data_IF_159000610374
#
_entry.id   IF_159000610374
#
_cell.length_a   1.000
_cell.length_b   1.000
_cell.length_c   1.000
_cell.angle_alpha   90.00
_cell.angle_beta   90.00
_cell.angle_gamma   90.00
#
_symmetry.space_group_name_H-M   'P 1'
#
loop_
_entity.id
_entity.type
_entity.pdbx_description
1 polymer ?
#
# COMPACT_ATOMS: atom_id res chain seq x y z
N UNK A 1 -10.29 -32.32 2.59
CA UNK A 1 -9.60 -30.99 3.97
C UNK A 1 -7.89 -30.87 3.42
N UNK A 2 -7.87 -29.40 3.14
CA UNK A 2 -6.81 -28.76 2.85
C UNK A 2 -7.19 -27.59 1.82
N UNK A 3 -6.51 -26.30 2.27
CA UNK A 3 -6.29 -25.37 1.34
C UNK A 3 -7.10 -24.56 0.70
N UNK A 4 -8.03 -24.75 0.78
CA UNK A 4 -9.43 -23.49 -0.31
C UNK A 4 -8.84 -21.62 0.72
N UNK A 5 -8.99 -22.04 1.87
CA UNK A 5 -8.48 -20.84 2.44
C UNK A 5 -7.24 -20.36 2.48
N UNK A 6 -6.06 -21.34 2.26
CA UNK A 6 -4.56 -20.46 1.99
C UNK A 6 -4.73 -20.12 0.84
N UNK A 7 -4.78 -20.67 0.20
CA UNK A 7 -5.36 -20.57 -1.76
C UNK A 7 -5.54 -18.75 -2.00
N UNK A 8 -6.92 -18.88 -1.05
CA UNK A 8 -7.86 -17.40 -0.96
C UNK A 8 -6.45 -16.42 0.20
N UNK A 9 -6.43 -16.68 0.89
CA UNK A 9 -5.00 -15.66 1.56
C UNK A 9 -3.78 -15.38 0.63
N UNK A 10 -2.85 -16.49 -0.08
CA UNK A 10 -1.78 -16.06 -0.86
C UNK A 10 -2.50 -15.39 -2.37
N UNK A 11 -3.73 -15.38 -3.06
CA UNK A 11 -4.32 -14.75 -3.98
C UNK A 11 -3.88 -13.36 -3.38
N UNK A 12 -4.91 -12.56 -2.35
CA UNK A 12 -4.91 -11.61 -2.10
C UNK A 12 -3.63 -10.65 -2.12
N UNK A 13 -2.68 -11.42 -1.18
CA UNK A 13 -1.16 -11.13 -0.91
C UNK A 13 -0.59 -10.95 -2.40
N UNK A 14 -0.94 -11.38 -3.68
CA UNK A 14 -0.27 -11.29 -4.95
C UNK A 14 -1.63 -9.95 -5.17
N UNK A 15 -2.61 -9.40 -5.54
CA UNK A 15 -3.29 -8.62 -5.83
C UNK A 15 -2.67 -7.36 -5.07
N UNK A 16 -2.51 -7.70 -3.16
CA UNK A 16 -1.74 -6.30 -2.80
C UNK A 16 -0.72 -6.15 -3.32
N UNK A 17 0.20 -7.43 -3.36
CA UNK A 17 1.40 -6.76 -4.26
C UNK A 17 1.79 -5.76 -5.53
N UNK A 18 0.90 -6.54 -6.50
CA UNK A 18 0.23 -5.97 -7.59
C UNK A 18 0.38 -4.45 -7.16
N UNK A 19 -0.76 -4.01 -6.35
CA UNK A 19 -1.61 -2.74 -6.26
C UNK A 19 -0.18 -2.17 -5.63
N UNK A 20 0.56 -2.60 -4.39
CA UNK A 20 1.57 -1.85 -3.84
C UNK A 20 2.63 -0.99 -5.12
N UNK A 21 2.89 -2.03 -5.99
CA UNK A 21 3.73 -1.96 -7.01
C UNK A 21 3.27 -0.86 -7.95
N UNK A 22 2.29 -1.17 -7.91
CA UNK A 22 1.50 0.42 -9.07
C UNK A 22 1.40 1.55 -8.23
N UNK A 23 1.26 1.93 -7.28
CA UNK A 23 0.88 2.62 -6.45
C UNK A 23 2.64 3.15 -6.30
N UNK A 24 3.76 2.37 -6.01
CA UNK A 24 4.88 2.77 -6.09
C UNK A 24 5.32 3.41 -7.36
N UNK A 25 5.06 2.95 -8.55
CA UNK A 25 5.32 3.71 -9.88
C UNK A 25 5.24 4.83 -10.04
N UNK A 26 3.36 4.92 -9.83
CA UNK A 26 2.96 6.58 -9.64
C UNK A 26 3.61 7.36 -8.70
N UNK A 27 4.43 6.76 -7.63
CA UNK A 27 4.74 7.69 -6.78
C UNK A 27 6.01 8.55 -7.46
N UNK A 28 6.77 7.14 -7.78
CA UNK A 28 8.10 7.36 -8.39
C UNK A 28 7.83 8.57 -9.58
N UNK A 29 7.01 8.15 -10.50
CA UNK A 29 6.68 8.89 -11.35
C UNK A 29 6.47 10.52 -11.30
N UNK A 30 5.53 10.85 -10.06
CA UNK A 30 4.82 12.09 -10.11
C UNK A 30 6.26 12.93 -9.00
N UNK A 31 6.90 12.02 -8.00
CA UNK A 31 7.48 12.74 -6.88
C UNK A 31 9.25 12.45 -6.84
N UNK A 32 9.45 11.61 -7.70
CA UNK A 32 10.21 11.04 -7.93
C UNK A 32 11.03 10.29 -6.58
N UNK A 33 10.14 10.20 -5.56
CA UNK A 33 10.46 9.04 -4.58
C UNK A 33 9.57 7.81 -4.10
N UNK A 34 10.38 7.10 -3.40
CA UNK A 34 9.34 5.97 -3.01
C UNK A 34 7.99 5.83 -2.96
N UNK A 35 7.24 5.37 -2.70
CA UNK A 35 5.79 5.05 -2.02
C UNK A 35 6.14 5.44 -0.41
N UNK A 36 5.49 5.62 0.36
CA UNK A 36 6.15 5.36 1.61
C UNK A 36 4.68 5.76 2.19
N UNK A 37 4.55 4.46 3.26
CA UNK A 37 3.21 4.87 4.61
C UNK A 37 3.30 6.05 5.37
N UNK A 38 2.19 6.86 5.36
CA UNK A 38 2.06 7.77 6.68
C UNK A 38 2.40 7.42 8.27
N UNK A 39 3.50 7.63 8.63
CA UNK A 39 3.79 7.65 9.89
C UNK A 39 2.91 7.70 10.99
N UNK A 40 2.49 7.74 12.29
CA UNK A 40 1.31 8.57 13.03
C UNK A 40 2.31 8.93 14.17
N UNK A 41 2.26 10.22 13.83
CA UNK A 41 3.14 11.44 14.76
C UNK A 41 4.15 11.56 14.24
N UNK A 42 4.98 11.59 12.85
CA UNK A 42 5.54 12.44 12.14
C UNK A 42 5.20 12.71 10.54
N UNK A 43 5.52 13.66 10.54
CA UNK A 43 5.24 14.04 9.09
C UNK A 43 6.49 14.29 8.26
N UNK A 44 7.62 13.75 8.30
CA UNK A 44 9.12 13.39 7.89
C UNK A 44 8.79 11.55 7.86
N UNK A 45 9.20 11.20 7.07
CA UNK A 45 10.09 9.88 6.54
C UNK A 45 10.88 9.59 7.45
N UNK A 46 11.03 8.48 8.19
CA UNK A 46 11.80 8.14 9.04
C UNK A 46 13.52 7.82 7.84
N UNK A 47 13.08 7.13 6.73
CA UNK A 47 14.25 6.60 6.41
C UNK A 47 14.83 7.92 5.00
N UNK A 48 14.09 8.50 4.28
CA UNK A 48 14.58 9.40 3.35
C UNK A 48 14.31 11.16 3.77
N UNK A 49 14.13 11.07 5.42
CA UNK A 49 14.04 12.44 6.25
C UNK A 49 13.10 13.71 5.40
N UNK A 50 12.18 12.87 4.56
CA UNK A 50 11.94 13.68 3.59
C UNK A 50 10.13 13.93 4.35
N UNK A 51 9.77 15.02 3.79
CA UNK A 51 8.08 15.92 4.21
C UNK A 51 7.22 14.61 3.77
N UNK A 52 6.35 13.98 4.22
CA UNK A 52 5.38 13.06 3.86
C UNK A 52 4.11 14.21 2.82
N UNK A 53 3.83 14.08 1.82
CA UNK A 53 2.92 14.96 0.70
C UNK A 53 1.53 14.25 0.43
N UNK A 54 0.91 14.99 0.09
CA UNK A 54 -0.75 14.94 -0.03
C UNK A 54 -1.03 13.08 -0.89
N UNK A 55 0.03 13.13 -1.75
CA UNK A 55 -0.12 12.49 -2.45
C UNK A 55 0.26 10.92 -2.43
N UNK A 56 0.90 10.91 -1.15
CA UNK A 56 1.53 9.77 -0.22
C UNK A 56 0.14 9.25 0.77
N UNK A 57 -0.25 10.10 1.37
CA UNK A 57 -1.44 9.97 1.65
C UNK A 57 -2.69 9.15 0.59
N UNK A 58 -3.14 9.91 -0.10
CA UNK A 58 -3.75 9.25 -1.28
C UNK A 58 -3.59 7.93 -1.09
N UNK A 59 -1.98 7.92 -2.14
CA UNK A 59 -1.93 6.36 -2.18
C UNK A 59 -1.80 5.44 -1.25
N UNK A 60 -1.73 5.81 0.30
CA UNK A 60 -1.73 4.73 1.40
C UNK A 60 -3.83 4.50 1.51
N UNK A 61 -4.46 5.41 1.47
CA UNK A 61 -6.07 5.34 1.34
C UNK A 61 -6.22 4.17 0.07
N UNK A 62 -6.02 4.56 -0.96
CA UNK A 62 -6.04 3.47 -2.04
C UNK A 62 -5.18 1.91 -1.47
N UNK A 63 -4.47 2.30 -1.17
CA UNK A 63 -3.56 0.63 -0.40
C UNK A 63 -4.50 0.08 0.82
N UNK A 64 -5.07 0.77 1.38
CA UNK A 64 -5.87 0.47 2.59
C UNK A 64 -7.14 0.36 2.50
N UNK A 65 -8.30 0.92 1.44
CA UNK A 65 -9.14 0.68 0.98
C UNK A 65 -8.66 -0.89 0.06
N UNK A 66 -8.12 -0.88 -0.31
CA UNK A 66 -8.08 -2.49 -1.31
C UNK A 66 -7.84 -3.49 -0.27
N UNK A 67 -6.59 -3.63 0.68
CA UNK A 67 -6.70 -4.43 1.42
C UNK A 67 -7.88 -4.39 2.30
N UNK A 68 -8.55 -3.64 3.09
CA UNK A 68 -10.18 -4.07 3.26
C UNK A 68 -10.81 -4.75 2.33
N UNK A 69 -11.23 -4.18 1.41
CA UNK A 69 -12.38 -5.03 0.35
C UNK A 69 -11.85 -6.64 0.29
N UNK A 70 -10.39 -6.89 0.24
CA UNK A 70 -10.12 -8.13 0.00
C UNK A 70 -9.66 -8.74 1.04
N UNK A 71 -9.65 -8.50 2.45
CA UNK A 71 -9.71 -9.19 3.78
C UNK A 71 -10.95 -8.94 3.96
N UNK A 72 -12.00 -8.51 4.29
CA UNK A 72 -13.18 -8.15 4.90
C UNK A 72 -14.16 -9.12 3.71
N UNK A 73 -14.25 -10.41 4.18
CA UNK A 73 -15.52 -10.71 3.38
C UNK A 73 -16.81 -9.97 3.89
N UNK A 74 -17.64 -9.14 3.07
CA UNK A 74 -19.03 -9.00 3.22
C UNK A 74 -19.71 -9.98 2.61
#
# INVERSE_FOLDING_TARGET
MGNSNAALGLRNVFILLIVFQVLRFVNIKIQKQEFVAPSRGSNVDVFDNRKINYIDYISFLVYLATYLILTIKI
#
